data_IF_646957627631
#
_entry.id   IF_646957627631
#
_cell.length_a   1.000
_cell.length_b   1.000
_cell.length_c   1.000
_cell.angle_alpha   90.00
_cell.angle_beta   90.00
_cell.angle_gamma   90.00
#
_symmetry.space_group_name_H-M   'P 1'
#
loop_
_entity.id
_entity.type
_entity.pdbx_description
1 polymer ?
#
# COMPACT_ATOMS: atom_id res chain seq x y z
N UNK A 1 -49.66 12.05 -74.64
CA UNK A 1 -49.22 12.83 -73.50
C UNK A 1 -48.86 12.11 -72.23
N UNK A 2 -48.35 11.39 -72.27
CA UNK A 2 -47.89 10.64 -70.66
C UNK A 2 -46.58 11.32 -70.30
N UNK A 3 -46.57 11.71 -69.32
CA UNK A 3 -44.96 11.87 -68.29
C UNK A 3 -44.81 10.61 -67.51
N UNK A 4 -43.78 10.51 -67.69
CA UNK A 4 -43.19 9.59 -66.82
C UNK A 4 -42.29 9.90 -65.60
N UNK A 5 -42.51 9.96 -64.33
CA UNK A 5 -42.07 10.72 -63.15
C UNK A 5 -41.02 9.51 -62.56
N UNK A 6 -39.46 9.80 -62.92
CA UNK A 6 -38.28 8.81 -62.74
C UNK A 6 -38.08 8.95 -60.85
N UNK A 7 -38.32 8.26 -60.11
CA UNK A 7 -37.93 8.39 -58.81
C UNK A 7 -36.49 8.02 -58.80
N UNK A 8 -35.88 8.89 -57.97
CA UNK A 8 -34.31 8.62 -57.91
C UNK A 8 -34.39 8.60 -56.23
N UNK A 9 -33.68 7.15 -55.92
CA UNK A 9 -33.72 6.74 -54.80
C UNK A 9 -32.26 6.69 -54.22
N UNK A 10 -32.04 7.74 -53.40
CA UNK A 10 -30.77 8.33 -52.90
C UNK A 10 -30.61 7.20 -51.50
N UNK A 11 -29.50 6.03 -51.52
CA UNK A 11 -29.05 5.25 -51.09
C UNK A 11 -28.35 6.41 -50.25
N UNK A 12 -28.21 6.57 -48.52
CA UNK A 12 -27.53 6.94 -47.83
C UNK A 12 -26.79 5.88 -47.09
N UNK A 13 -25.32 5.55 -47.59
CA UNK A 13 -24.83 4.88 -46.56
C UNK A 13 -24.15 5.23 -45.55
N UNK A 14 -24.78 4.48 -44.16
CA UNK A 14 -24.67 5.07 -42.90
C UNK A 14 -23.19 4.19 -42.59
N UNK A 15 -21.66 5.33 -42.22
CA UNK A 15 -20.87 4.44 -42.32
C UNK A 15 -21.04 4.78 -40.32
N UNK A 16 -21.01 3.62 -39.88
CA UNK A 16 -20.84 3.18 -38.85
C UNK A 16 -19.12 3.29 -38.23
N UNK A 17 -19.21 4.43 -37.79
CA UNK A 17 -17.71 4.48 -37.16
C UNK A 17 -17.99 3.61 -35.53
N UNK A 18 -16.85 2.72 -36.04
CA UNK A 18 -17.01 1.99 -34.68
C UNK A 18 -15.63 2.55 -33.56
N UNK A 19 -16.86 3.23 -32.68
CA UNK A 19 -15.93 3.12 -31.62
C UNK A 19 -14.99 2.55 -31.07
N UNK A 20 -13.56 2.58 -31.75
CA UNK A 20 -12.78 2.13 -30.56
C UNK A 20 -12.87 2.75 -29.00
N UNK A 21 -12.57 1.47 -28.18
CA UNK A 21 -13.15 1.84 -26.77
C UNK A 21 -11.49 2.31 -26.65
N UNK A 22 -11.79 3.97 -26.16
CA UNK A 22 -10.41 4.87 -25.81
C UNK A 22 -9.78 4.17 -24.64
N UNK A 23 -8.41 4.30 -25.30
CA UNK A 23 -7.38 4.99 -24.54
C UNK A 23 -7.93 5.95 -23.80
N UNK A 24 -7.76 6.45 -22.78
CA UNK A 24 -8.31 7.36 -22.04
C UNK A 24 -6.32 8.53 -22.63
N UNK A 25 -6.95 9.66 -23.03
CA UNK A 25 -5.88 10.64 -23.51
C UNK A 25 -4.92 10.88 -22.25
N UNK A 26 -3.79 9.80 -22.52
CA UNK A 26 -2.75 10.81 -21.27
C UNK A 26 -3.42 10.60 -20.00
N UNK A 27 -4.28 9.82 -19.00
CA UNK A 27 -4.56 9.49 -17.88
C UNK A 27 -3.62 8.52 -17.29
N UNK A 28 -2.42 8.02 -16.60
CA UNK A 28 -2.41 7.02 -16.32
C UNK A 28 -2.65 7.06 -14.75
N UNK A 29 -3.19 5.58 -14.65
CA UNK A 29 -4.34 4.69 -13.28
C UNK A 29 -3.53 4.08 -12.66
N UNK A 30 -3.15 4.88 -11.18
CA UNK A 30 -2.69 3.69 -10.16
C UNK A 30 -3.30 3.49 -9.01
N UNK A 31 -3.63 2.33 -8.49
CA UNK A 31 -4.26 1.77 -7.25
C UNK A 31 -3.94 1.22 -6.25
N UNK A 32 -4.52 0.68 -5.44
CA UNK A 32 -3.61 -0.52 -4.20
C UNK A 32 -3.43 0.40 -2.83
N UNK A 33 -2.29 0.13 -2.51
CA UNK A 33 -2.07 0.04 -1.07
C UNK A 33 -1.80 1.80 -0.43
N UNK A 34 -2.78 1.44 0.34
CA UNK A 34 -2.64 2.87 1.38
C UNK A 34 -1.16 3.34 2.08
N UNK A 35 -0.19 2.13 2.24
CA UNK A 35 1.06 2.27 2.51
C UNK A 35 1.53 3.36 1.63
N UNK A 36 1.38 2.90 -0.05
CA UNK A 36 2.37 3.23 -1.11
C UNK A 36 2.01 4.50 -0.94
N UNK A 37 0.54 5.32 -0.51
CA UNK A 37 -0.04 6.51 -0.93
C UNK A 37 1.19 7.73 -0.89
N UNK A 38 1.93 7.67 -0.09
CA UNK A 38 2.75 9.26 0.04
C UNK A 38 3.82 9.34 -1.18
N UNK A 39 4.08 7.71 -1.25
CA UNK A 39 5.40 7.66 -2.57
C UNK A 39 5.02 8.25 -3.90
N UNK A 40 3.36 7.23 -4.33
CA UNK A 40 2.94 7.72 -5.36
C UNK A 40 1.90 8.88 -5.93
N UNK A 41 1.83 9.27 -4.61
CA UNK A 41 1.06 10.84 -4.99
C UNK A 41 1.83 11.86 -4.99
N UNK A 42 3.36 11.86 -4.30
CA UNK A 42 4.33 12.92 -4.54
C UNK A 42 5.42 12.72 -5.69
N UNK A 43 5.14 11.42 -6.22
CA UNK A 43 5.93 11.12 -7.48
C UNK A 43 4.50 11.51 -8.62
N UNK A 44 3.64 11.26 -8.52
CA UNK A 44 2.57 11.95 -9.48
C UNK A 44 2.45 13.42 -9.70
N UNK A 45 2.16 14.07 -8.60
CA UNK A 45 2.38 15.38 -8.63
C UNK A 45 3.66 16.08 -9.34
N UNK A 46 4.95 15.74 -8.99
CA UNK A 46 5.89 15.60 -9.50
C UNK A 46 6.08 15.11 -11.29
N UNK A 47 5.71 14.08 -11.44
CA UNK A 47 5.88 13.43 -13.09
C UNK A 47 5.00 14.59 -13.67
N UNK A 48 3.80 14.52 -13.63
CA UNK A 48 2.88 15.65 -13.80
C UNK A 48 3.15 17.21 -14.00
N UNK A 49 3.91 17.63 -12.91
CA UNK A 49 4.39 18.94 -13.64
C UNK A 49 5.80 19.07 -14.25
N UNK A 50 6.26 17.56 -14.83
CA UNK A 50 7.56 17.73 -15.53
C UNK A 50 7.00 17.23 -17.00
N UNK A 51 5.90 16.09 -16.75
CA UNK A 51 5.52 15.73 -18.32
C UNK A 51 4.26 16.31 -18.81
N UNK A 52 3.43 16.87 -18.19
CA UNK A 52 2.11 17.30 -18.26
C UNK A 52 1.14 16.11 -18.71
N UNK A 53 1.65 14.58 -18.01
CA UNK A 53 0.97 13.63 -18.27
C UNK A 53 0.16 13.94 -16.83
N UNK A 54 -0.87 13.47 -16.45
CA UNK A 54 -2.66 13.05 -15.09
C UNK A 54 -2.05 11.49 -14.86
N UNK A 55 -1.68 11.68 -13.63
CA UNK A 55 -1.34 10.42 -12.76
C UNK A 55 -2.99 10.44 -11.33
N UNK A 56 -3.32 9.12 -11.68
CA UNK A 56 -4.52 9.55 -10.94
C UNK A 56 -4.50 8.22 -10.02
N UNK A 57 -3.83 8.82 -8.56
CA UNK A 57 -3.41 7.78 -7.55
C UNK A 57 -5.24 7.12 -6.35
N UNK A 58 -5.35 5.89 -6.07
CA UNK A 58 -6.25 5.61 -5.47
C UNK A 58 -5.45 4.81 -4.18
N UNK A 59 -6.24 4.77 -3.01
CA UNK A 59 -5.30 4.27 -1.87
C UNK A 59 -7.08 3.36 -1.53
N UNK A 60 -6.76 1.77 -2.40
CA UNK A 60 -7.79 0.87 -2.19
C UNK A 60 -7.75 -0.33 -1.03
N UNK A 61 -6.51 -0.71 -0.97
CA UNK A 61 -5.42 -1.61 -0.42
C UNK A 61 -4.89 -2.62 -1.25
N UNK A 62 -3.94 -3.25 -0.71
CA UNK A 62 -3.03 -4.03 -1.87
C UNK A 62 -3.73 -4.68 -2.96
N UNK A 63 -4.83 -5.64 -2.23
CA UNK A 63 -5.24 -6.70 -2.84
C UNK A 63 -6.40 -6.19 -3.97
N UNK A 64 -6.90 -5.09 -3.52
CA UNK A 64 -7.91 -4.34 -4.47
C UNK A 64 -6.93 -3.67 -5.34
N UNK A 65 -5.90 -3.21 -5.23
CA UNK A 65 -4.97 -2.72 -6.46
C UNK A 65 -4.30 -3.89 -7.28
N UNK A 66 -4.30 -5.21 -6.96
CA UNK A 66 -3.88 -6.00 -7.42
C UNK A 66 -4.57 -6.56 -8.73
N UNK A 67 -5.94 -6.51 -7.75
CA UNK A 67 -7.45 -7.02 -9.05
C UNK A 67 -7.27 -5.93 -9.88
N UNK A 68 -7.51 -4.48 -9.51
CA UNK A 68 -7.64 -3.63 -10.99
C UNK A 68 -6.69 -3.62 -11.57
N UNK A 69 -5.58 -3.80 -11.51
CA UNK A 69 -4.63 -4.21 -12.56
C UNK A 69 -4.72 -5.54 -13.09
N UNK A 70 -5.34 -6.54 -12.42
CA UNK A 70 -5.52 -7.90 -13.25
C UNK A 70 -6.40 -7.66 -14.29
N UNK A 71 -7.55 -6.83 -13.52
CA UNK A 71 -8.85 -7.17 -14.91
C UNK A 71 -8.79 -5.94 -15.67
N UNK A 72 -7.35 -4.94 -15.74
CA UNK A 72 -7.33 -3.50 -16.35
C UNK A 72 -8.35 -2.58 -16.00
N UNK A 73 -8.35 -2.35 -14.91
CA UNK A 73 -9.25 -1.03 -14.40
C UNK A 73 -7.95 0.10 -13.59
N UNK A 74 -6.92 -0.73 -13.75
CA UNK A 74 -5.63 0.00 -13.43
C UNK A 74 -4.87 -0.37 -13.97
N UNK A 75 -3.87 0.60 -14.44
CA UNK A 75 -2.24 0.42 -15.23
C UNK A 75 -0.90 -0.25 -14.24
N UNK A 76 -0.86 0.28 -12.96
CA UNK A 76 -0.25 -0.10 -11.84
C UNK A 76 -0.89 -0.27 -10.95
N UNK A 77 -0.57 -1.22 -10.20
CA UNK A 77 -1.10 -1.57 -8.96
C UNK A 77 0.15 -1.54 -7.51
N UNK A 78 -0.17 -0.53 -6.60
CA UNK A 78 0.77 -0.56 -5.47
C UNK A 78 0.00 -1.24 -4.73
N UNK A 79 1.75 -2.23 -3.83
CA UNK A 79 1.15 -3.16 -2.86
C UNK A 79 2.54 -2.99 -1.57
N UNK A 80 1.74 -3.11 -0.46
CA UNK A 80 2.81 -3.59 0.64
C UNK A 80 2.94 -4.89 0.91
N UNK A 81 2.94 -5.91 -0.25
CA UNK A 81 3.24 -6.69 0.21
C UNK A 81 3.26 -7.69 -0.99
N UNK A 82 3.83 -8.45 -1.16
CA UNK A 82 4.30 -9.51 -2.67
C UNK A 82 3.09 -10.02 -2.68
N UNK A 83 3.17 -10.76 -4.33
CA UNK A 83 1.87 -11.53 -4.84
C UNK A 83 1.97 -13.11 -3.84
N UNK A 84 0.70 -13.26 -3.32
CA UNK A 84 0.47 -14.81 -2.83
C UNK A 84 0.36 -15.96 -4.18
N UNK A 85 0.13 -16.89 -4.15
CA UNK A 85 0.19 -18.23 -4.99
C UNK A 85 -1.17 -18.24 -5.39
N UNK A 86 -2.23 -17.69 -5.32
CA UNK A 86 -3.12 -17.65 -6.50
C UNK A 86 -3.01 -16.29 -7.19
N UNK A 87 -2.31 -15.11 -7.19
CA UNK A 87 -2.17 -13.94 -7.40
C UNK A 87 -0.36 -14.11 -8.43
N UNK A 88 0.35 -14.80 -8.19
CA UNK A 88 1.22 -15.32 -9.04
C UNK A 88 1.17 -16.26 -10.10
N UNK A 89 0.06 -16.87 -10.41
CA UNK A 89 -0.62 -17.12 -11.41
C UNK A 89 -1.12 -15.61 -12.28
N UNK A 90 -1.17 -15.21 -11.91
CA UNK A 90 -1.69 -14.00 -13.20
C UNK A 90 -0.71 -13.19 -13.68
N UNK A 91 0.43 -13.89 -13.65
CA UNK A 91 1.41 -13.72 -14.52
C UNK A 91 1.67 -11.69 -14.30
N UNK A 92 1.70 -11.29 -12.91
CA UNK A 92 2.10 -9.23 -13.26
C UNK A 92 3.87 -9.23 -13.12
N UNK A 93 3.72 -8.25 -13.70
CA UNK A 93 5.72 -8.26 -13.64
C UNK A 93 5.49 -7.23 -12.00
N UNK A 94 6.55 -7.66 -10.95
CA UNK A 94 6.83 -7.42 -9.99
C UNK A 94 7.94 -6.35 -9.97
N UNK A 95 7.39 -4.98 -9.24
CA UNK A 95 8.90 -4.19 -9.39
C UNK A 95 8.48 -3.70 -8.34
N UNK A 96 9.76 -3.87 -7.20
CA UNK A 96 9.91 -3.29 -5.85
C UNK A 96 10.43 -1.92 -6.00
N UNK A 97 9.49 -0.93 -5.55
CA UNK A 97 9.97 0.46 -5.16
C UNK A 97 10.80 0.41 -4.05
N UNK A 98 10.05 0.30 -3.07
CA UNK A 98 10.73 0.49 -1.10
C UNK A 98 11.08 -0.60 -0.05
N UNK A 99 11.68 -0.33 0.62
CA UNK A 99 11.94 -1.32 2.02
C UNK A 99 11.16 -0.43 3.10
N UNK A 100 10.04 -1.30 3.71
CA UNK A 100 9.53 -0.78 4.75
C UNK A 100 9.59 -1.41 5.71
N UNK A 101 9.39 -0.74 7.23
CA UNK A 101 9.27 -1.25 8.94
C UNK A 101 7.45 -0.97 8.99
N UNK A 102 7.11 -2.48 9.53
CA UNK A 102 5.60 -1.98 10.23
C UNK A 102 5.97 -1.80 11.83
N UNK A 103 5.70 -0.62 12.27
CA UNK A 103 5.89 -0.49 13.20
C UNK A 103 5.12 -0.82 14.15
N UNK A 104 4.93 -1.36 15.40
CA UNK A 104 3.85 -1.62 15.95
C UNK A 104 3.78 0.02 17.15
N UNK A 105 2.54 0.73 16.89
CA UNK A 105 2.17 1.47 17.74
C UNK A 105 1.37 1.49 18.62
N UNK A 106 1.50 2.32 20.16
CA UNK A 106 1.13 2.39 20.90
C UNK A 106 0.42 4.20 21.38
N UNK A 107 -0.56 4.34 21.81
CA UNK A 107 -0.96 5.36 22.55
C UNK A 107 0.44 6.50 23.03
N UNK A 108 0.30 7.82 23.12
CA UNK A 108 2.27 7.98 24.02
C UNK A 108 1.79 7.83 25.14
N UNK A 109 0.53 7.71 25.60
CA UNK A 109 0.73 7.51 27.09
C UNK A 109 0.61 6.23 28.07
N UNK A 110 0.71 5.29 26.91
CA UNK A 110 1.19 3.60 26.92
C UNK A 110 2.80 3.75 27.86
N UNK A 111 2.96 3.11 29.02
CA UNK A 111 4.33 2.93 29.25
C UNK A 111 4.92 1.90 28.85
N UNK A 112 4.59 0.76 28.22
CA UNK A 112 5.32 -0.12 27.21
C UNK A 112 6.26 0.41 25.90
N UNK A 113 7.11 0.03 26.01
CA UNK A 113 8.54 0.03 25.60
C UNK A 113 8.94 -1.54 24.37
N UNK A 114 8.35 -2.37 24.72
CA UNK A 114 8.88 -3.22 24.11
C UNK A 114 8.05 -4.57 24.25
N UNK A 115 7.82 -5.09 22.90
CA UNK A 115 7.10 -6.54 23.02
C UNK A 115 8.08 -7.15 22.36
N UNK A 116 7.78 -8.93 22.71
CA UNK A 116 8.19 -10.13 22.04
C UNK A 116 7.29 -10.13 20.62
N UNK A 117 7.79 -10.45 19.57
CA UNK A 117 6.98 -11.34 18.81
C UNK A 117 6.00 -12.16 19.05
N UNK A 118 6.48 -13.21 20.20
CA UNK A 118 5.14 -13.77 20.75
C UNK A 118 4.46 -13.06 21.47
N UNK A 119 4.86 -12.13 22.49
CA UNK A 119 3.77 -10.93 23.05
C UNK A 119 2.96 -10.53 22.41
N UNK A 120 3.25 -10.06 20.64
CA UNK A 120 2.52 -9.18 19.63
C UNK A 120 1.31 -10.35 18.83
N UNK A 121 2.01 -11.55 18.89
CA UNK A 121 0.76 -12.96 18.54
C UNK A 121 -0.31 -12.90 19.44
N UNK A 122 0.34 -13.16 20.63
CA UNK A 122 -0.53 -13.39 21.76
C UNK A 122 -1.79 -12.38 21.92
N UNK A 123 -0.96 -11.28 21.67
CA UNK A 123 -1.80 -9.84 22.27
C UNK A 123 -3.11 -9.71 21.01
N UNK A 124 -2.43 -10.04 20.05
CA UNK A 124 -3.19 -10.13 18.10
C UNK A 124 -4.17 -11.72 18.30
N UNK A 125 -3.65 -12.32 19.03
CA UNK A 125 -5.14 -13.65 19.03
C UNK A 125 -5.64 -13.75 20.06
N UNK A 126 -5.93 -12.34 21.09
CA UNK A 126 -6.37 -12.21 21.82
C UNK A 126 -6.18 -12.92 23.50
N UNK A 127 -5.19 -13.52 23.20
CA UNK A 127 -4.60 -14.32 24.28
C UNK A 127 -4.42 -13.54 25.79
N UNK A 128 -3.57 -12.66 25.54
CA UNK A 128 -3.12 -10.89 26.30
C UNK A 128 -3.95 -10.01 26.11
N UNK A 129 -4.98 -9.83 27.01
CA UNK A 129 -5.47 -8.92 26.85
C UNK A 129 -5.86 -7.74 27.90
N UNK A 130 -4.74 -7.59 28.46
CA UNK A 130 -4.70 -6.56 29.75
C UNK A 130 -3.04 -5.99 29.36
N UNK A 131 -3.02 -4.60 29.63
CA UNK A 131 -1.40 -4.13 29.40
C UNK A 131 -0.36 -4.73 30.87
N UNK A 132 -1.24 -4.88 31.83
CA UNK A 132 -0.20 -5.17 32.98
C UNK A 132 0.38 -6.47 32.89
N UNK A 133 -0.21 -7.55 31.80
CA UNK A 133 0.54 -8.54 31.39
C UNK A 133 1.42 -8.97 30.66
N UNK A 134 2.10 -7.50 30.39
CA UNK A 134 3.10 -7.38 29.35
C UNK A 134 3.86 -6.26 30.03
N UNK A 135 3.70 -5.22 31.30
CA UNK A 135 4.75 -4.65 32.39
C UNK A 135 3.84 -3.25 31.92
N UNK A 136 2.42 -2.97 31.11
CA UNK A 136 2.22 -2.36 31.39
C UNK A 136 1.10 -1.69 32.88
N UNK A 137 0.17 -0.96 32.25
CA UNK A 137 -0.90 -0.34 33.30
C UNK A 137 -1.98 -1.47 33.51
N UNK A 138 -2.93 -1.56 34.99
CA UNK A 138 -3.65 -2.22 34.32
C UNK A 138 -5.00 -1.93 33.56
N UNK A 139 -4.88 -2.03 32.41
CA UNK A 139 -5.66 -1.47 31.36
C UNK A 139 -6.03 -2.46 30.20
N UNK A 140 -7.12 -2.52 29.43
CA UNK A 140 -7.69 -3.29 28.79
C UNK A 140 -6.86 -2.93 27.37
N UNK A 141 -6.59 -4.11 27.04
CA UNK A 141 -6.13 -3.80 25.42
C UNK A 141 -7.22 -3.89 24.35
N UNK A 142 -6.97 -2.68 23.22
CA UNK A 142 -7.73 -2.44 22.76
C UNK A 142 -6.91 -2.32 21.16
N UNK A 143 -7.10 -4.20 20.44
CA UNK A 143 -6.52 -3.67 19.46
C UNK A 143 -7.24 -3.64 18.37
N UNK A 144 -6.23 -2.75 17.40
CA UNK A 144 -6.59 -1.83 16.14
C UNK A 144 -6.05 -2.63 14.99
N UNK A 145 -6.94 -3.52 13.65
CA UNK A 145 -6.63 -4.39 12.81
C UNK A 145 -7.01 -3.74 11.75
N UNK A 146 -6.39 -3.95 10.25
CA UNK A 146 -6.80 -3.46 9.05
C UNK A 146 -7.61 -4.77 8.65
N UNK A 147 -8.52 -4.49 7.92
CA UNK A 147 -9.31 -4.80 6.65
C UNK A 147 -8.79 -6.48 5.72
N UNK A 148 -9.29 -7.43 5.23
CA UNK A 148 -8.56 -8.21 4.62
C UNK A 148 -7.70 -7.28 2.61
N UNK A 149 -8.25 -6.57 2.42
CA UNK A 149 -7.91 -5.89 1.51
C UNK A 149 -5.98 -4.93 2.03
N UNK A 150 -5.76 -5.04 3.05
CA UNK A 150 -5.13 -4.36 3.82
C UNK A 150 -3.35 -5.46 3.22
N UNK A 151 -2.77 -5.01 2.66
CA UNK A 151 -1.05 -5.35 2.46
C UNK A 151 -0.45 -5.77 3.65
N UNK A 152 -0.50 -4.53 4.38
CA UNK A 152 0.23 -4.30 6.31
C UNK A 152 -0.50 -5.48 6.73
N UNK A 153 -1.46 -5.82 6.37
CA UNK A 153 -2.61 -7.07 7.74
C UNK A 153 -2.05 -8.25 7.52
N UNK A 154 -1.93 -8.73 5.80
CA UNK A 154 -1.17 -9.53 5.37
C UNK A 154 0.24 -9.64 5.54
N UNK A 155 1.38 -8.93 5.61
CA UNK A 155 2.09 -8.93 6.08
C UNK A 155 2.49 -9.25 7.76
N UNK A 156 2.24 -8.27 8.09
CA UNK A 156 1.98 -8.70 9.97
C UNK A 156 1.29 -9.99 9.91
N UNK A 157 0.66 -10.31 9.49
CA UNK A 157 -0.11 -11.83 9.59
C UNK A 157 0.91 -12.87 9.06
N UNK A 158 1.48 -12.52 8.13
CA UNK A 158 2.62 -13.75 7.74
C UNK A 158 4.16 -14.09 8.64
N UNK A 159 4.18 -12.71 9.59
CA UNK A 159 5.35 -12.15 10.01
C UNK A 159 5.27 -12.63 11.64
N UNK A 160 4.04 -12.54 11.88
CA UNK A 160 3.61 -12.28 13.57
C UNK A 160 3.13 -13.29 13.76
N UNK A 161 1.67 -13.84 13.28
CA UNK A 161 0.71 -14.42 13.69
C UNK A 161 0.77 -16.23 13.39
N UNK A 162 1.57 -16.54 12.92
CA UNK A 162 1.95 -18.11 12.72
C UNK A 162 0.99 -19.11 12.71
N UNK A 163 0.03 -18.64 11.66
CA UNK A 163 -1.03 -19.46 11.59
C UNK A 163 -2.40 -19.31 12.86
N UNK A 164 -1.94 -18.32 13.88
CA UNK A 164 -2.92 -18.32 14.84
C UNK A 164 -3.91 -16.85 13.80
N UNK A 165 -5.50 -17.68 14.48
CA UNK A 165 -6.20 -15.74 13.90
C UNK A 165 -5.98 -14.93 14.67
N UNK A 166 -6.57 -13.79 13.83
CA UNK A 166 -6.47 -12.14 14.61
C UNK A 166 -7.82 -12.66 15.39
N UNK A 167 -8.09 -12.15 16.41
CA UNK A 167 -9.04 -11.58 17.78
C UNK A 167 -9.98 -10.80 16.90
N UNK A 168 -11.51 -11.14 17.11
CA UNK A 168 -12.70 -11.16 16.39
C UNK A 168 -13.21 -10.03 16.78
N UNK A 169 -12.62 -9.48 18.36
CA UNK A 169 -13.17 -7.85 18.92
C UNK A 169 -12.36 -6.94 18.46
N UNK A 170 -10.90 -6.81 17.38
CA UNK A 170 -10.02 -5.72 17.22
C UNK A 170 -11.20 -5.27 15.90
N UNK A 171 -10.65 -3.40 16.41
CA UNK A 171 -11.60 -2.64 15.12
C UNK A 171 -10.82 -3.02 14.21
N UNK A 172 -11.61 -2.86 13.14
CA UNK A 172 -11.09 -3.02 11.60
C UNK A 172 -10.90 -2.03 10.35
N UNK A 173 -10.03 -1.54 10.46
CA UNK A 173 -9.77 -0.31 9.33
C UNK A 173 -9.29 -0.09 8.21
N UNK A 174 -9.86 0.55 7.22
CA UNK A 174 -9.08 0.12 5.94
C UNK A 174 -8.38 0.96 5.36
N UNK A 175 -7.68 1.80 6.29
CA UNK A 175 -6.56 2.76 6.16
C UNK A 175 -5.70 2.74 7.10
N UNK A 176 -4.47 3.37 6.67
CA UNK A 176 -3.05 3.05 7.47
C UNK A 176 -3.29 4.38 8.50
N UNK A 177 -3.69 5.67 7.17
CA UNK A 177 -3.73 6.70 8.56
C UNK A 177 -5.23 6.77 9.61
N UNK A 178 -6.22 5.22 9.47
CA UNK A 178 -7.07 5.70 9.77
C UNK A 178 -6.97 4.75 11.77
N UNK A 179 -5.49 3.82 11.17
CA UNK A 179 -4.99 2.87 12.82
C UNK A 179 -4.48 3.64 13.29
N UNK A 180 -3.59 5.01 12.65
CA UNK A 180 -2.83 6.28 13.76
C UNK A 180 -3.70 6.77 14.18
N UNK A 181 -5.02 7.02 13.65
CA UNK A 181 -5.59 8.53 14.00
C UNK A 181 -6.35 7.72 15.77
N UNK A 182 -7.17 6.59 15.14
CA UNK A 182 -7.52 5.68 16.73
C UNK A 182 -6.24 5.65 17.97
N UNK A 183 -5.31 4.66 17.29
CA UNK A 183 -4.26 4.34 17.86
C UNK A 183 -3.76 5.88 18.86
N UNK A 184 -3.75 7.05 18.35
CA UNK A 184 -3.29 8.41 19.15
C UNK A 184 -4.75 8.86 20.38
N UNK A 185 -5.49 8.53 19.37
CA UNK A 185 -7.06 9.41 20.67
C UNK A 185 -7.41 7.93 22.23
N UNK A 186 -6.61 6.73 21.97
CA UNK A 186 -7.37 5.71 22.46
C UNK A 186 -6.46 5.26 23.61
N UNK A 187 -6.35 5.61 25.04
CA UNK A 187 -5.34 5.02 25.74
C UNK A 187 -4.84 3.83 25.78
N UNK A 188 -5.82 2.68 25.45
CA UNK A 188 -5.69 1.25 25.58
C UNK A 188 -5.25 0.60 24.05
N UNK A 189 -5.17 1.50 23.29
CA UNK A 189 -4.97 1.03 21.95
C UNK A 189 -3.46 0.29 21.42
N UNK A 190 -3.87 -0.68 20.34
CA UNK A 190 -2.24 -0.90 20.07
C UNK A 190 -2.71 -1.03 18.48
N UNK A 191 -2.00 -1.18 17.12
CA UNK A 191 -2.02 -0.93 15.93
C UNK A 191 -0.98 -1.07 15.59
N UNK A 192 -0.64 -1.30 13.93
CA UNK A 192 0.46 -1.67 13.43
C UNK A 192 0.45 -0.83 11.94
N UNK A 193 0.72 -0.02 11.93
CA UNK A 193 1.38 0.70 10.64
C UNK A 193 3.08 0.66 9.84
N UNK A 194 3.06 1.44 8.75
CA UNK A 194 4.30 1.73 8.33
C UNK A 194 5.04 2.60 8.86
N UNK A 195 6.36 2.47 8.90
CA UNK A 195 7.56 3.28 10.01
C UNK A 195 6.62 4.63 9.34
N UNK A 196 7.13 5.17 8.22
CA UNK A 196 6.60 6.33 7.39
C UNK A 196 5.60 7.02 8.04
N UNK A 197 4.44 6.34 8.34
CA UNK A 197 3.45 6.74 9.38
C UNK A 197 3.63 7.22 10.51
N UNK A 198 4.22 6.96 11.58
CA UNK A 198 4.80 7.20 12.98
C UNK A 198 4.75 8.68 12.85
N UNK A 199 5.60 9.71 11.83
CA UNK A 199 6.48 10.90 12.16
C UNK A 199 5.55 11.42 11.35
N UNK A 200 4.03 11.81 10.63
CA UNK A 200 3.45 11.97 9.68
C UNK A 200 3.40 13.72 10.51
N UNK A 201 3.66 14.48 9.36
CA UNK A 201 4.22 15.70 9.29
C UNK A 201 2.97 16.15 8.94
N UNK A 202 1.55 15.64 8.72
CA UNK A 202 0.20 16.05 8.32
C UNK A 202 -0.66 15.12 9.35
N UNK A 203 -0.14 14.62 10.39
CA UNK A 203 -1.01 14.52 11.29
C UNK A 203 -1.42 15.58 12.67
N UNK A 204 -2.01 15.79 13.07
CA UNK A 204 -2.76 16.35 14.09
C UNK A 204 -2.43 15.92 15.18
N UNK A 205 -2.05 14.22 15.55
CA UNK A 205 -2.06 14.06 16.93
C UNK A 205 -0.94 13.04 16.68
N UNK A 206 -0.25 12.18 18.08
CA UNK A 206 1.02 11.51 17.77
C UNK A 206 0.57 10.33 17.95
N UNK A 207 1.62 9.35 17.74
CA UNK A 207 1.57 7.56 18.18
C UNK A 207 2.83 8.04 18.64
N UNK A 208 3.10 6.51 19.19
CA UNK A 208 4.75 6.00 19.77
C UNK A 208 4.90 4.89 19.08
N UNK A 209 5.76 4.68 18.20
CA UNK A 209 6.26 2.95 18.08
C UNK A 209 6.91 2.66 19.36
N UNK A 210 6.78 1.23 19.60
CA UNK A 210 7.57 0.48 20.52
C UNK A 210 8.58 -0.30 20.01
N UNK A 211 9.07 -0.42 20.33
CA UNK A 211 10.63 -1.49 19.84
C UNK A 211 9.77 -3.26 19.84
N UNK A 212 10.39 -3.66 18.85
CA UNK A 212 9.90 -5.28 18.95
C UNK A 212 11.66 -6.04 18.94
N UNK A 213 11.36 -7.14 19.80
CA UNK A 213 12.33 -7.97 20.38
C UNK A 213 13.89 -6.96 20.83
N UNK A 214 13.09 -5.68 21.32
CA UNK A 214 14.28 -4.71 21.72
C UNK A 214 15.09 -4.22 20.58
N UNK A 215 14.68 -4.14 19.54
CA UNK A 215 14.92 -3.42 18.05
C UNK A 215 13.77 -2.46 17.58
N UNK A 216 14.14 -1.20 17.36
CA UNK A 216 13.49 0.34 17.22
C UNK A 216 13.22 -0.06 15.70
N UNK A 217 11.85 0.37 15.34
CA UNK A 217 11.39 0.17 13.75
C UNK A 217 11.81 1.55 12.94
N UNK A 218 13.09 1.72 13.02
CA UNK A 218 14.00 2.92 12.48
C UNK A 218 14.71 2.68 10.71
N UNK A 219 15.11 3.41 10.42
CA UNK A 219 15.69 3.53 8.63
C UNK A 219 16.60 2.48 8.63
N UNK A 220 17.74 2.33 10.08
CA UNK A 220 19.23 1.42 9.87
C UNK A 220 18.41 0.05 10.48
N UNK A 221 18.02 -0.53 11.22
CA UNK A 221 17.21 -1.42 11.97
C UNK A 221 16.56 -2.23 10.41
N UNK A 222 15.67 -1.61 10.12
CA UNK A 222 14.80 -2.24 8.92
C UNK A 222 15.91 -2.16 7.73
N UNK A 223 16.83 -0.98 7.18
CA UNK A 223 17.72 -1.56 5.99
C UNK A 223 19.11 -2.62 6.72
N UNK A 224 19.57 -2.65 7.58
CA UNK A 224 20.32 -3.63 7.93
C UNK A 224 19.57 -5.39 7.84
N UNK A 225 18.25 -5.50 7.56
CA UNK A 225 17.52 -6.52 8.46
C UNK A 225 17.50 -7.11 9.94
N UNK A 226 17.77 -6.36 10.46
CA UNK A 226 17.75 -5.95 12.42
C UNK A 226 16.48 -5.78 12.51
N UNK A 227 15.19 -5.18 12.20
CA UNK A 227 13.81 -5.29 12.71
C UNK A 227 13.03 -6.31 11.93
N UNK A 228 12.47 -7.02 13.26
CA UNK A 228 11.62 -8.64 12.73
C UNK A 228 10.79 -8.09 11.89
N UNK A 229 10.08 -7.10 11.88
CA UNK A 229 8.68 -6.69 10.96
C UNK A 229 9.01 -5.80 9.75
N UNK A 230 9.91 -6.37 8.74
CA UNK A 230 9.92 -5.49 7.50
C UNK A 230 9.50 -6.17 6.35
N UNK A 231 9.50 -5.69 4.92
CA UNK A 231 8.78 -5.88 4.01
C UNK A 231 9.45 -4.95 3.05
N UNK A 232 9.05 -5.36 1.59
CA UNK A 232 9.36 -4.47 0.88
C UNK A 232 7.81 -3.68 0.15
N UNK A 233 8.01 -2.90 -1.18
CA UNK A 233 6.57 -2.38 -1.10
C UNK A 233 6.98 -2.51 -2.74
N UNK A 234 5.71 -2.68 -3.48
CA UNK A 234 5.99 -3.29 -4.68
C UNK A 234 5.28 -2.30 -5.90
N UNK A 235 5.12 -2.03 -6.98
CA UNK A 235 4.48 -1.62 -7.99
C UNK A 235 4.10 -3.03 -8.77
N UNK A 236 3.28 -3.14 -9.13
CA UNK A 236 2.47 -4.04 -10.12
C UNK A 236 1.93 -3.93 -11.38
N UNK A 237 2.46 -4.18 -13.15
CA UNK A 237 1.70 -4.22 -13.72
C UNK A 237 1.34 -5.66 -14.63
N UNK A 238 0.21 -5.39 -15.10
CA UNK A 238 -0.29 -6.59 -16.77
C UNK A 238 0.46 -6.71 -17.90
N UNK A 239 1.61 -7.12 -17.64
CA UNK A 239 2.11 -7.46 -18.70
C UNK A 239 3.01 -6.19 -18.56
N UNK A 240 4.21 -5.89 -20.25
CA UNK A 240 4.89 -4.46 -20.56
C UNK A 240 3.97 -3.48 -20.27
N UNK A 241 4.32 -2.23 -19.28
CA UNK A 241 2.79 -1.38 -19.21
C UNK A 241 3.20 -0.13 -20.56
N UNK A 242 1.73 0.23 -20.81
CA UNK A 242 2.44 1.59 -21.68
C UNK A 242 3.35 2.54 -21.82
N UNK A 243 4.27 3.21 -22.90
CA UNK A 243 5.38 4.21 -22.97
C UNK A 243 5.11 5.25 -21.09
N UNK A 244 3.71 5.38 -21.46
CA UNK A 244 3.62 6.46 -20.43
C UNK A 244 3.63 5.95 -18.91
N UNK A 245 2.74 4.76 -18.50
CA UNK A 245 2.67 4.06 -17.66
C UNK A 245 4.25 3.75 -17.03
N UNK A 246 5.17 3.06 -17.72
CA UNK A 246 6.59 3.00 -17.62
C UNK A 246 7.43 4.31 -17.78
N UNK A 247 7.13 5.36 -18.27
CA UNK A 247 7.26 6.71 -18.08
C UNK A 247 7.46 6.82 -16.53
N UNK A 248 6.44 6.77 -15.77
CA UNK A 248 6.57 6.94 -14.24
C UNK A 248 6.73 6.04 -13.46
N UNK A 249 6.96 4.91 -13.74
CA UNK A 249 7.10 3.46 -12.83
C UNK A 249 9.14 4.34 -12.96
N UNK A 250 9.52 4.53 -13.93
CA UNK A 250 10.87 4.79 -14.32
C UNK A 250 11.22 5.88 -13.01
N UNK A 251 10.37 7.28 -13.93
CA UNK A 251 10.24 8.20 -12.24
C UNK A 251 10.60 7.88 -11.01
N UNK A 252 9.15 7.55 -10.30
CA UNK A 252 9.48 6.35 -8.75
C UNK A 252 11.09 5.93 -8.44
N UNK A 253 11.73 4.81 -9.28
CA UNK A 253 12.45 4.53 -9.30
C UNK A 253 14.08 5.12 -9.68
N UNK A 254 13.49 6.56 -10.13
CA UNK A 254 15.07 7.59 -10.41
C UNK A 254 15.53 7.71 -9.00
N UNK A 255 16.76 8.11 -9.20
CA UNK A 255 17.37 8.98 -7.79
C UNK A 255 17.36 10.11 -7.26
N UNK A 256 16.41 11.04 -8.07
CA UNK A 256 15.32 11.89 -7.68
C UNK A 256 14.58 11.67 -6.95
N UNK A 257 13.82 10.72 -7.19
CA UNK A 257 12.69 10.26 -5.96
C UNK A 257 13.37 10.09 -4.66
N UNK A 258 14.28 9.03 -4.44
CA UNK A 258 14.94 8.76 -3.57
C UNK A 258 15.05 9.80 -2.26
N UNK A 259 15.28 11.01 -2.24
CA UNK A 259 15.17 12.05 -1.37
C UNK A 259 13.94 11.75 -0.55
N UNK A 260 13.04 12.24 -1.87
CA UNK A 260 11.45 12.40 -1.58
C UNK A 260 10.72 10.98 -0.50
N UNK A 261 10.99 9.94 -1.15
CA UNK A 261 10.82 8.54 -0.30
C UNK A 261 11.70 8.36 1.05
N UNK A 262 12.82 8.83 1.07
CA UNK A 262 12.98 8.54 2.69
C UNK A 262 12.52 9.99 3.14
N UNK A 263 12.09 11.09 2.33
CA UNK A 263 11.34 12.02 3.83
C UNK A 263 10.13 11.58 3.76
N UNK A 264 9.56 10.97 3.03
CA UNK A 264 8.09 9.53 2.89
C UNK A 264 8.17 8.75 4.12
N UNK A 265 9.30 8.93 4.49
CA UNK A 265 9.56 7.69 5.89
C UNK A 265 10.03 5.97 5.33
N UNK A 266 10.48 6.11 4.28
CA UNK A 266 10.60 4.53 3.63
C UNK A 266 12.35 4.74 3.09
N UNK A 267 12.25 3.48 2.48
CA UNK A 267 13.89 3.38 2.17
C UNK A 267 13.73 2.45 0.64
N UNK A 268 14.01 3.71 -0.33
CA UNK A 268 14.46 3.40 -1.80
C UNK A 268 14.92 2.30 -1.65
N UNK A 269 14.58 1.20 -2.83
CA UNK A 269 14.85 0.36 -3.08
C UNK A 269 16.00 -0.08 -4.17
N UNK A 270 16.61 1.43 -4.50
CA UNK A 270 18.04 1.57 -5.08
C UNK A 270 17.63 0.81 -6.48
N UNK A 271 18.44 1.24 -7.35
CA UNK A 271 19.02 1.01 -8.70
C UNK A 271 20.22 -0.31 -8.60
N UNK A 272 19.37 -1.27 -7.98
CA UNK A 272 20.13 -2.07 -8.63
C UNK A 272 20.54 -3.54 -7.06
N UNK A 273 19.14 -3.86 -6.46
CA UNK A 273 18.82 -5.06 -6.25
C UNK A 273 18.77 -6.53 -7.23
N UNK A 274 19.58 -6.65 -7.77
CA UNK A 274 19.60 -7.88 -8.36
C UNK A 274 18.72 -8.82 -7.29
N UNK A 275 17.84 -8.99 -7.90
CA UNK A 275 16.65 -10.23 -7.14
C UNK A 275 17.68 -11.48 -7.33
N UNK A 276 18.05 -11.94 -5.91
CA UNK A 276 18.90 -13.52 -5.89
C UNK A 276 18.22 -14.17 -5.90
N UNK A 277 18.30 -14.73 -7.38
CA UNK A 277 17.80 -16.10 -7.74
C UNK A 277 18.78 -17.13 -6.66
N UNK A 278 17.73 -17.50 -5.66
CA UNK A 278 17.97 -19.33 -5.00
C UNK A 278 17.33 -19.92 -5.03
#
# INVERSE_FOLDING_TARGET
MSIAIGAFTLATALSISACSSGASDGQITVAGSTTCLPIAEVAAEAYTEQTGLSVLVSGLGSSAGIEAVSNGTAEIATSSRGLNEEEQKLGLITIPVAHDGIAVIVNPDNPVQNLSTEQLRDIYAGKITNWSEVGGEDLAIQLVNRDEASGTREAFKSIIMDGEPFDRRAAVLSGTGQVRDVVSRTRGAIGYISMGFVESRYAETQVRAINVNHVEPIEATVASGGYPISRDLYFFTKGEPADEAQGYIDYVLSEEMDEQIREAGFIPAGNGSEAGEE
#
